data_IF_105330739382
#
_entry.id   IF_105330739382
#
_cell.length_a   1.000
_cell.length_b   1.000
_cell.length_c   1.000
_cell.angle_alpha   90.00
_cell.angle_beta   90.00
_cell.angle_gamma   90.00
#
_symmetry.space_group_name_H-M   'P 1'
#
loop_
_entity.id
_entity.type
_entity.pdbx_description
1 polymer ?
#
# COMPACT_ATOMS: atom_id res chain seq x y z
N UNK A 1 36.78 4.38 18.85
CA UNK A 1 36.76 2.50 18.38
C UNK A 1 35.54 2.28 18.43
N UNK A 2 34.80 2.57 17.28
CA UNK A 2 33.55 2.04 17.13
C UNK A 2 33.83 0.13 17.46
N UNK A 3 32.46 -0.09 18.66
CA UNK A 3 33.31 -1.75 19.31
C UNK A 3 33.04 -2.27 17.81
N UNK A 4 33.76 -3.78 17.90
CA UNK A 4 33.84 -4.87 17.22
C UNK A 4 31.97 -5.52 16.31
N UNK A 5 31.53 -4.45 15.60
CA UNK A 5 29.96 -4.36 15.46
C UNK A 5 29.93 -5.07 13.84
N UNK A 6 29.59 -6.11 13.60
CA UNK A 6 29.57 -6.76 12.44
C UNK A 6 28.08 -6.69 11.84
N UNK A 7 27.84 -5.88 10.63
CA UNK A 7 26.40 -5.75 9.89
C UNK A 7 26.84 -6.83 8.94
N UNK A 8 25.50 -7.59 9.15
CA UNK A 8 24.89 -9.04 7.76
C UNK A 8 23.60 -8.23 7.45
N UNK A 9 23.59 -9.11 6.04
CA UNK A 9 22.60 -9.29 5.38
C UNK A 9 21.58 -10.19 5.33
N UNK A 10 20.63 -10.64 6.27
CA UNK A 10 19.56 -11.38 6.41
C UNK A 10 18.84 -11.97 4.88
N UNK A 11 18.78 -12.63 4.40
CA UNK A 11 16.97 -12.71 3.85
C UNK A 11 16.64 -13.90 4.14
N UNK A 12 14.98 -13.33 3.40
CA UNK A 12 13.90 -14.29 4.66
C UNK A 12 14.24 -15.39 4.49
N UNK A 13 14.92 -16.49 3.02
CA UNK A 13 15.11 -18.12 3.56
C UNK A 13 15.98 -18.32 4.04
N UNK A 14 17.20 -17.52 4.76
CA UNK A 14 17.77 -18.15 6.35
C UNK A 14 16.87 -18.13 7.52
N UNK A 15 16.30 -19.57 8.14
CA UNK A 15 15.15 -19.41 8.28
C UNK A 15 15.95 -19.46 10.34
N UNK A 16 17.04 -19.83 10.31
CA UNK A 16 17.77 -19.95 11.34
C UNK A 16 18.12 -18.52 12.33
N UNK A 17 18.44 -17.85 11.26
CA UNK A 17 18.60 -16.12 11.57
C UNK A 17 17.86 -15.07 11.58
N UNK A 18 15.99 -15.74 10.74
CA UNK A 18 14.78 -15.45 10.69
C UNK A 18 14.29 -15.11 12.07
N UNK A 19 14.81 -16.49 13.08
CA UNK A 19 13.71 -16.97 14.04
C UNK A 19 14.88 -16.29 15.21
N UNK A 20 16.21 -15.75 15.29
CA UNK A 20 16.62 -14.63 15.77
C UNK A 20 16.47 -13.18 16.27
N UNK A 21 16.34 -13.29 15.15
CA UNK A 21 15.23 -11.36 14.87
C UNK A 21 14.15 -11.43 15.15
N UNK A 22 13.16 -12.41 15.13
CA UNK A 22 11.63 -12.36 15.31
C UNK A 22 11.75 -12.65 16.81
N UNK A 23 12.81 -13.06 17.15
CA UNK A 23 12.65 -13.23 19.05
C UNK A 23 13.71 -11.55 19.60
N UNK A 24 14.51 -11.21 18.71
CA UNK A 24 15.17 -9.63 18.84
C UNK A 24 13.81 -8.62 18.94
N UNK A 25 13.07 -8.61 18.33
CA UNK A 25 12.27 -7.55 17.60
C UNK A 25 11.33 -7.77 18.67
N UNK A 26 10.34 -9.19 19.74
CA UNK A 26 9.75 -9.55 20.30
C UNK A 26 10.43 -8.34 21.64
N UNK A 27 11.83 -8.47 22.28
CA UNK A 27 12.06 -8.25 22.99
C UNK A 27 12.49 -6.19 22.94
N UNK A 28 11.99 -5.84 21.96
CA UNK A 28 11.74 -4.81 21.38
C UNK A 28 10.03 -4.23 21.29
N UNK A 29 9.35 -4.51 21.91
CA UNK A 29 8.40 -4.98 21.85
C UNK A 29 7.66 -4.14 20.13
N UNK A 30 8.17 -5.57 19.16
CA UNK A 30 8.03 -5.10 17.76
C UNK A 30 7.36 -6.45 17.16
N UNK A 31 6.45 -7.04 16.22
CA UNK A 31 6.20 -8.13 15.54
C UNK A 31 7.19 -8.24 14.34
N UNK A 32 7.65 -9.03 13.94
CA UNK A 32 8.08 -9.50 12.59
C UNK A 32 7.39 -9.19 11.54
N UNK A 33 7.50 -8.10 10.28
CA UNK A 33 6.78 -7.93 9.16
C UNK A 33 7.06 -9.22 7.91
N UNK A 34 6.12 -10.13 7.56
CA UNK A 34 6.06 -11.06 6.85
C UNK A 34 6.27 -10.62 5.37
N UNK A 35 6.45 -8.68 5.22
CA UNK A 35 6.37 -8.65 3.99
C UNK A 35 8.24 -8.16 3.69
N UNK A 36 8.89 -7.93 4.70
CA UNK A 36 10.44 -7.74 4.91
C UNK A 36 10.94 -8.76 3.77
N UNK A 37 11.67 -7.98 2.90
CA UNK A 37 12.34 -8.78 1.97
C UNK A 37 14.28 -9.14 2.50
N UNK A 38 14.35 -8.20 3.22
CA UNK A 38 15.69 -8.32 3.72
C UNK A 38 15.78 -7.43 4.79
N UNK A 39 16.88 -8.54 5.68
CA UNK A 39 16.92 -7.53 6.90
C UNK A 39 18.45 -7.24 6.98
N UNK A 40 18.94 -5.87 7.60
CA UNK A 40 20.31 -5.77 8.32
C UNK A 40 20.37 -6.19 9.49
N UNK A 41 21.09 -7.05 10.17
CA UNK A 41 21.62 -7.14 11.46
C UNK A 41 22.68 -6.46 11.91
N UNK A 42 22.72 -6.33 13.10
CA UNK A 42 24.20 -5.66 13.50
C UNK A 42 24.61 -6.50 15.02
N UNK A 43 25.41 -7.39 14.86
CA UNK A 43 25.56 -7.98 15.95
C UNK A 43 27.36 -7.77 16.75
N UNK A 44 27.47 -7.90 17.92
CA UNK A 44 28.41 -7.35 18.81
C UNK A 44 28.91 -8.82 19.70
N UNK A 45 30.01 -9.15 19.77
CA UNK A 45 30.09 -10.38 20.50
C UNK A 45 29.10 -11.69 20.29
N UNK A 46 28.88 -11.80 18.96
CA UNK A 46 27.49 -12.46 18.74
C UNK A 46 26.31 -12.61 19.36
N UNK A 47 25.88 -10.95 20.21
CA UNK A 47 24.52 -10.87 20.34
C UNK A 47 24.25 -9.77 19.74
N UNK A 48 22.87 -10.34 18.45
CA UNK A 48 22.16 -9.35 18.00
C UNK A 48 22.10 -8.16 18.92
N UNK A 49 22.42 -6.73 18.35
CA UNK A 49 22.33 -5.76 19.07
C UNK A 49 21.40 -4.59 18.31
N UNK A 50 21.31 -4.88 17.15
CA UNK A 50 20.53 -4.10 16.15
C UNK A 50 19.62 -4.64 15.19
N UNK A 51 18.46 -4.30 14.07
CA UNK A 51 17.82 -4.57 12.85
C UNK A 51 17.22 -4.08 12.39
N UNK A 52 16.88 -3.72 11.25
CA UNK A 52 16.00 -3.12 10.35
C UNK A 52 15.77 -3.80 8.59
N UNK A 53 14.80 -4.06 8.45
CA UNK A 53 14.17 -4.23 7.60
C UNK A 53 13.64 -3.77 6.23
N UNK A 54 13.86 -4.01 4.85
CA UNK A 54 13.34 -3.66 3.49
C UNK A 54 12.58 -4.13 3.24
N UNK A 55 11.21 -3.85 2.68
CA UNK A 55 9.82 -4.39 2.38
C UNK A 55 9.39 -3.11 1.11
N UNK A 56 10.35 -3.91 -0.06
CA UNK A 56 9.79 -2.89 -1.25
C UNK A 56 10.73 -1.59 -0.93
N UNK A 57 10.08 -0.28 -1.20
CA UNK A 57 10.23 0.98 -0.33
C UNK A 57 10.37 1.46 0.47
N UNK A 58 9.69 0.46 1.32
CA UNK A 58 9.17 0.53 3.23
C UNK A 58 10.56 0.35 4.18
N UNK A 59 11.13 0.97 5.13
CA UNK A 59 11.89 0.43 6.20
C UNK A 59 11.24 0.16 7.02
N UNK A 60 11.17 -0.74 7.64
CA UNK A 60 10.25 -1.63 8.31
C UNK A 60 11.33 -2.13 9.95
N UNK A 61 10.41 -2.72 10.64
CA UNK A 61 11.00 -3.57 11.80
C UNK A 61 12.51 -3.02 12.26
N UNK A 62 12.86 -1.74 12.65
CA UNK A 62 13.92 -1.26 13.19
C UNK A 62 13.62 -1.46 14.90
N UNK A 63 14.65 -2.00 15.53
CA UNK A 63 14.98 -2.32 16.89
C UNK A 63 16.12 -2.01 16.72
N UNK A 64 17.05 -1.49 17.66
CA UNK A 64 18.56 -1.53 18.99
C UNK A 64 17.66 -1.39 19.97
N UNK A 65 19.03 -2.43 20.68
CA UNK A 65 19.25 -2.55 21.82
C UNK A 65 19.32 -1.56 23.29
N UNK A 66 18.94 -1.58 23.92
CA UNK A 66 18.82 -0.70 25.18
C UNK A 66 20.14 -0.34 25.59
N UNK A 67 21.05 -1.44 25.81
CA UNK A 67 22.40 -1.65 26.21
C UNK A 67 23.14 -0.79 25.21
N UNK A 68 23.02 -0.14 23.82
CA UNK A 68 23.88 0.22 22.87
C UNK A 68 23.16 1.68 22.34
N UNK A 69 22.04 2.19 22.63
CA UNK A 69 21.51 3.26 22.29
C UNK A 69 22.52 4.26 22.85
N UNK A 70 22.51 6.08 22.06
CA UNK A 70 23.05 6.64 21.95
C UNK A 70 25.17 7.03 21.82
N UNK A 71 25.23 5.33 21.22
CA UNK A 71 26.52 5.27 20.57
C UNK A 71 26.58 5.75 19.48
N UNK A 72 25.46 6.17 18.09
CA UNK A 72 25.88 6.33 17.14
C UNK A 72 24.99 5.36 16.47
N UNK A 73 24.96 4.00 16.62
CA UNK A 73 24.67 2.67 15.75
C UNK A 73 23.30 2.94 15.05
N UNK A 74 22.46 3.25 15.71
CA UNK A 74 21.59 3.66 14.79
C UNK A 74 21.54 4.52 13.79
N UNK A 75 21.79 5.45 13.14
CA UNK A 75 22.03 6.81 12.26
C UNK A 75 23.11 5.64 11.02
N UNK A 76 24.41 4.88 11.96
CA UNK A 76 24.85 3.64 11.07
C UNK A 76 23.80 2.62 10.33
N UNK A 77 22.83 1.79 11.50
CA UNK A 77 21.82 1.37 10.76
C UNK A 77 21.02 1.84 9.70
N UNK A 78 20.64 2.96 10.04
CA UNK A 78 19.67 3.47 8.91
C UNK A 78 20.47 4.24 7.68
N UNK A 79 21.59 4.35 7.31
CA UNK A 79 22.39 4.42 6.56
C UNK A 79 22.76 3.43 5.54
N UNK A 80 22.94 2.36 6.40
CA UNK A 80 23.09 0.72 5.57
C UNK A 80 22.03 0.61 5.33
N UNK A 81 20.31 0.73 5.75
CA UNK A 81 19.41 0.82 5.13
C UNK A 81 18.95 1.36 3.89
N UNK A 82 19.30 2.77 4.19
CA UNK A 82 18.98 3.41 2.79
C UNK A 82 19.90 3.00 1.79
N UNK A 83 21.40 2.73 1.61
CA UNK A 83 21.89 2.60 1.18
C UNK A 83 21.55 0.95 0.21
N UNK A 84 21.48 0.07 0.76
CA UNK A 84 20.51 -1.07 0.42
C UNK A 84 19.81 -1.07 -0.39
N UNK A 85 18.65 -0.48 0.01
CA UNK A 85 17.69 0.37 -0.84
C UNK A 85 18.25 1.03 -2.50
N UNK A 86 19.05 1.93 -2.36
CA UNK A 86 19.44 2.66 -3.23
C UNK A 86 20.45 1.26 -4.04
N UNK A 87 20.66 0.46 -3.57
CA UNK A 87 21.43 -0.42 -4.73
C UNK A 87 20.49 -1.13 -5.10
N UNK A 88 18.98 -1.48 -4.84
CA UNK A 88 18.18 -1.85 -5.35
C UNK A 88 17.20 -1.37 -6.36
N UNK A 89 17.82 0.43 -6.44
CA UNK A 89 17.15 1.23 -7.18
C UNK A 89 15.48 1.28 -6.45
N UNK A 90 15.78 1.81 -5.27
CA UNK A 90 14.57 2.34 -4.67
C UNK A 90 14.88 3.54 -3.82
N UNK A 91 14.93 4.52 -4.87
CA UNK A 91 15.08 5.82 -4.12
C UNK A 91 14.17 6.78 -3.53
N UNK A 92 12.75 6.76 -3.31
CA UNK A 92 11.68 7.13 -2.97
C UNK A 92 11.62 5.92 -1.52
N UNK A 93 11.72 6.37 -0.85
CA UNK A 93 11.40 5.74 0.86
C UNK A 93 10.87 6.07 1.97
N UNK A 94 9.87 5.23 2.46
CA UNK A 94 8.90 5.46 3.21
C UNK A 94 9.63 4.44 5.12
N UNK A 95 9.25 5.85 5.50
CA UNK A 95 9.50 4.59 6.99
C UNK A 95 8.32 4.92 7.86
N UNK A 96 8.04 3.24 8.18
CA UNK A 96 7.02 3.11 9.59
C UNK A 96 7.79 3.04 10.87
N UNK A 97 7.76 3.49 11.89
CA UNK A 97 8.11 3.42 13.34
C UNK A 97 7.66 4.34 14.39
N UNK A 98 7.54 3.63 15.56
CA UNK A 98 7.13 4.07 17.10
C UNK A 98 7.92 5.77 16.88
N UNK A 99 6.48 6.33 17.40
CA UNK A 99 6.97 8.02 17.59
C UNK A 99 8.16 8.73 18.26
N UNK A 100 8.91 7.57 19.21
CA UNK A 100 9.96 7.89 20.12
C UNK A 100 11.29 7.99 18.69
N UNK A 101 11.26 7.14 17.92
CA UNK A 101 12.54 6.66 16.70
C UNK A 101 12.33 8.17 15.04
N UNK A 102 11.09 9.38 15.93
CA UNK A 102 11.01 10.09 14.82
C UNK A 102 12.24 11.24 14.83
N UNK A 103 12.99 11.72 16.27
CA UNK A 103 13.91 12.78 15.82
C UNK A 103 15.39 11.64 15.34
N UNK A 104 15.75 10.85 15.57
CA UNK A 104 16.44 9.86 14.99
C UNK A 104 16.28 10.14 12.91
N UNK A 105 15.07 8.90 12.61
CA UNK A 105 15.25 9.26 11.31
C UNK A 105 15.06 10.76 10.66
N UNK A 106 14.62 11.73 10.86
CA UNK A 106 14.71 13.19 11.03
C UNK A 106 16.22 13.73 10.87
N UNK A 107 17.66 12.85 11.44
CA UNK A 107 18.59 13.00 11.43
C UNK A 107 19.34 12.39 9.96
N UNK A 108 18.32 11.44 9.58
CA UNK A 108 18.96 10.47 8.31
C UNK A 108 18.16 10.94 7.22
N UNK A 109 17.61 12.37 7.55
CA UNK A 109 16.90 12.72 5.60
C UNK A 109 15.34 12.52 5.73
N UNK A 110 15.08 12.10 6.83
CA UNK A 110 13.43 11.58 6.46
C UNK A 110 12.69 12.81 7.13
N UNK A 111 11.78 12.97 6.72
CA UNK A 111 10.61 14.10 6.97
C UNK A 111 9.46 13.36 7.63
N UNK A 112 8.59 14.10 8.97
CA UNK A 112 7.27 13.36 8.60
C UNK A 112 6.07 13.75 8.17
N UNK A 113 5.27 12.28 7.38
CA UNK A 113 3.70 13.04 6.42
C UNK A 113 3.05 12.58 7.28
N UNK A 114 3.11 12.08 8.37
CA UNK A 114 2.15 11.96 9.54
C UNK A 114 2.46 11.30 10.76
N UNK A 115 1.49 10.87 11.92
CA UNK A 115 1.53 10.53 12.75
C UNK A 115 -0.02 10.06 13.48
N UNK A 116 0.45 8.61 14.36
CA UNK A 116 -0.80 8.66 14.89
C UNK A 116 -0.01 8.55 16.44
N UNK A 117 -0.77 10.19 17.17
CA UNK A 117 0.06 9.91 18.33
C UNK A 117 0.40 9.29 19.11
N UNK A 118 1.71 9.15 19.98
CA UNK A 118 1.95 8.02 20.95
C UNK A 118 2.15 6.57 20.37
N UNK A 119 2.05 6.63 19.24
CA UNK A 119 1.54 5.11 18.27
C UNK A 119 2.97 4.85 17.27
N UNK A 120 2.73 5.51 15.97
CA UNK A 120 3.26 5.61 15.21
C UNK A 120 3.90 6.64 14.51
N UNK A 121 4.64 7.14 13.69
CA UNK A 121 5.01 8.18 12.51
C UNK A 121 5.02 7.39 11.65
N UNK A 122 4.54 8.02 10.20
CA UNK A 122 5.29 7.79 8.55
C UNK A 122 5.68 8.74 8.39
N UNK A 123 6.93 8.70 8.06
CA UNK A 123 7.87 9.90 7.49
C UNK A 123 8.40 9.10 5.82
N UNK A 124 8.88 10.06 5.11
CA UNK A 124 9.43 10.19 3.81
C UNK A 124 10.63 10.25 3.75
N UNK A 125 11.21 10.12 2.84
CA UNK A 125 12.78 10.59 2.39
C UNK A 125 13.06 11.93 1.75
N UNK A 126 11.97 12.81 1.79
CA UNK A 126 11.47 13.84 0.63
C UNK A 126 10.49 14.65 1.67
N UNK A 127 10.82 16.10 1.69
CA UNK A 127 10.44 17.15 2.32
C UNK A 127 8.65 17.75 1.27
N UNK A 128 9.46 17.52 0.04
CA UNK A 128 8.48 18.31 -1.52
C UNK A 128 7.95 17.28 -1.65
N UNK A 129 8.04 15.95 -1.90
CA UNK A 129 6.87 15.03 -3.16
C UNK A 129 5.48 14.96 -2.57
N UNK A 130 5.31 14.78 -0.99
CA UNK A 130 3.85 14.75 -1.18
C UNK A 130 3.61 16.42 -1.88
N UNK A 131 3.91 17.49 -1.43
CA UNK A 131 3.86 18.27 -1.96
C UNK A 131 3.62 18.27 -3.50
N UNK A 132 4.43 18.13 -4.09
CA UNK A 132 4.19 18.08 -5.52
C UNK A 132 3.58 17.71 -5.99
N UNK A 133 3.44 15.97 -5.73
CA UNK A 133 2.19 15.47 -6.28
C UNK A 133 0.79 16.01 -5.73
N UNK A 134 0.46 16.27 -4.78
CA UNK A 134 -0.73 17.17 -4.58
C UNK A 134 -1.00 18.42 -5.62
N UNK A 135 0.36 19.26 -5.72
CA UNK A 135 0.50 20.05 -7.05
C UNK A 135 -0.08 19.49 -8.41
N UNK A 136 0.41 18.53 -8.41
CA UNK A 136 0.33 17.78 -9.74
C UNK A 136 -1.23 17.31 -10.22
N UNK A 137 -1.87 16.92 -8.81
CA UNK A 137 -3.48 16.75 -8.90
C UNK A 137 -3.88 18.00 -8.63
N UNK A 138 -3.59 19.04 -8.45
CA UNK A 138 -4.33 20.37 -8.16
C UNK A 138 -4.74 20.90 -9.88
N UNK A 139 -3.78 20.65 -10.57
CA UNK A 139 -3.93 20.70 -11.96
C UNK A 139 -5.16 20.03 -13.22
N UNK A 140 -5.55 18.47 -12.74
CA UNK A 140 -6.89 18.24 -12.75
C UNK A 140 -8.09 18.60 -11.95
N UNK A 141 -8.35 19.15 -11.09
CA UNK A 141 -9.01 19.66 -10.33
C UNK A 141 -10.06 20.40 -11.32
N UNK A 142 -11.38 19.95 -11.08
CA UNK A 142 -12.43 20.92 -11.59
C UNK A 142 -13.18 21.60 -10.42
N UNK A 143 -14.09 22.40 -11.02
CA UNK A 143 -14.89 23.26 -10.58
C UNK A 143 -16.52 22.57 -10.10
N UNK A 144 -17.14 22.35 -8.78
CA UNK A 144 -18.31 21.86 -8.55
C UNK A 144 -18.91 22.29 -7.08
N UNK A 145 -19.50 22.27 -6.36
CA UNK A 145 -20.43 22.15 -5.05
C UNK A 145 -19.93 20.53 -4.53
N UNK A 146 -20.19 19.61 -5.12
CA UNK A 146 -20.03 17.95 -5.17
C UNK A 146 -19.00 17.79 -6.04
N UNK A 147 -18.16 17.46 -5.51
CA UNK A 147 -16.43 17.05 -6.35
C UNK A 147 -16.12 15.33 -5.55
N UNK A 148 -16.81 14.37 -6.07
CA UNK A 148 -16.69 12.50 -5.49
C UNK A 148 -15.29 12.39 -5.58
N UNK A 149 -14.75 11.64 -4.82
CA UNK A 149 -13.12 10.63 -4.80
C UNK A 149 -14.08 8.86 -4.30
N UNK A 150 -13.61 7.93 -6.08
CA UNK A 150 -13.48 6.97 -5.27
C UNK A 150 -11.97 6.19 -5.08
N UNK A 151 -11.81 5.23 -4.53
CA UNK A 151 -10.22 4.61 -4.63
C UNK A 151 -10.95 3.40 -4.40
N UNK A 152 -10.20 2.27 -5.57
CA UNK A 152 -10.56 1.11 -5.74
C UNK A 152 -9.46 0.13 -6.72
N UNK A 153 -8.95 -1.06 -6.31
CA UNK A 153 -7.97 -2.06 -6.65
C UNK A 153 -8.35 -2.45 -7.70
N UNK A 154 -9.91 -2.74 -8.67
CA UNK A 154 -10.29 -3.64 -9.99
C UNK A 154 -9.60 -4.58 -9.94
N UNK A 155 -9.37 -5.71 -9.21
CA UNK A 155 -8.83 -6.69 -9.52
C UNK A 155 -9.58 -8.18 -9.90
N UNK A 156 -10.08 -8.61 -10.87
CA UNK A 156 -9.95 -7.23 -12.18
C UNK A 156 -11.41 -6.17 -11.97
N UNK A 157 -11.51 -5.28 -12.90
CA UNK A 157 -12.81 -4.39 -12.83
C UNK A 157 -14.20 -5.45 -13.24
N UNK A 158 -15.21 -4.83 -12.55
CA UNK A 158 -16.08 -5.54 -12.47
C UNK A 158 -17.69 -4.85 -13.19
N UNK A 159 -19.00 -5.43 -12.50
CA UNK A 159 -19.85 -4.69 -12.78
C UNK A 159 -20.26 -4.14 -11.73
N UNK A 160 -20.03 -4.52 -10.82
CA UNK A 160 -19.73 -3.90 -9.44
C UNK A 160 -19.21 -3.02 -9.09
N UNK A 161 -17.65 -2.52 -9.64
CA UNK A 161 -17.15 -1.10 -9.67
C UNK A 161 -17.40 -0.27 -10.93
N UNK A 162 -17.68 -0.70 -11.93
CA UNK A 162 -18.69 -0.23 -12.85
C UNK A 162 -19.85 0.59 -11.86
N UNK A 163 -20.81 -0.03 -11.47
CA UNK A 163 -21.91 0.67 -11.25
C UNK A 163 -21.90 1.18 -10.39
N UNK A 164 -20.39 1.17 -8.88
CA UNK A 164 -20.30 1.91 -7.90
C UNK A 164 -19.58 3.97 -8.72
N UNK A 165 -18.87 3.02 -9.80
CA UNK A 165 -18.46 4.77 -10.29
C UNK A 165 -19.31 5.39 -11.19
N UNK A 166 -20.75 4.43 -11.47
CA UNK A 166 -21.90 5.47 -12.43
C UNK A 166 -22.66 5.42 -11.04
N UNK A 167 -23.22 5.49 -10.49
CA UNK A 167 -23.93 5.67 -9.04
C UNK A 167 -23.27 7.11 -8.44
N UNK A 168 -21.91 6.90 -8.42
CA UNK A 168 -20.97 8.15 -8.14
C UNK A 168 -21.15 9.21 -8.77
N UNK A 169 -20.82 9.45 -9.89
CA UNK A 169 -20.64 10.38 -11.08
C UNK A 169 -22.19 10.72 -11.38
N UNK A 170 -23.00 10.15 -11.05
CA UNK A 170 -24.52 10.98 -11.23
C UNK A 170 -25.09 11.36 -9.76
N UNK A 171 -24.14 11.63 -8.85
CA UNK A 171 -24.76 12.25 -7.35
C UNK A 171 -23.65 13.37 -6.86
N UNK A 172 -22.23 13.77 -8.30
CA UNK A 172 -21.47 14.53 -8.17
C UNK A 172 -21.41 15.65 -9.18
N UNK A 173 -20.78 16.42 -9.16
CA UNK A 173 -20.05 17.61 -10.39
C UNK A 173 -19.39 16.93 -11.33
N UNK A 174 -18.20 16.62 -10.32
CA UNK A 174 -17.11 15.78 -10.74
C UNK A 174 -16.68 14.73 -9.96
N UNK A 175 -16.44 13.49 -10.67
CA UNK A 175 -15.62 12.54 -10.06
C UNK A 175 -14.35 11.98 -10.43
N UNK A 176 -13.72 12.33 -8.92
CA UNK A 176 -11.92 11.48 -9.35
C UNK A 176 -12.03 9.54 -9.13
N UNK A 177 -11.18 9.30 -9.68
CA UNK A 177 -11.18 7.40 -9.93
C UNK A 177 -9.89 7.42 -9.31
N UNK A 178 -9.31 7.51 -8.10
CA UNK A 178 -8.12 6.69 -8.09
C UNK A 178 -8.02 4.88 -7.68
N UNK A 179 -6.89 4.65 -9.07
CA UNK A 179 -6.66 2.96 -8.62
C UNK A 179 -5.45 2.83 -7.60
N UNK A 180 -5.83 1.42 -7.46
CA UNK A 180 -4.13 0.94 -6.36
C UNK A 180 -3.67 0.65 -7.18
N UNK A 181 -2.04 1.43 -6.63
CA UNK A 181 -1.48 0.73 -8.02
C UNK A 181 -0.90 -0.63 -7.43
N UNK A 182 -0.76 -1.22 -6.31
CA UNK A 182 -0.29 -2.45 -5.46
C UNK A 182 -0.62 -3.61 -6.51
N UNK A 183 1.11 -4.26 -6.84
CA UNK A 183 1.04 -5.45 -7.89
C UNK A 183 1.28 -6.76 -7.23
N UNK A 184 0.51 -6.65 -6.24
CA UNK A 184 0.28 -7.86 -5.29
C UNK A 184 -0.94 -8.79 -5.72
N UNK A 185 -1.51 -8.24 -6.72
CA UNK A 185 -2.80 -8.19 -7.25
C UNK A 185 -2.66 -9.76 -8.46
N UNK A 186 -3.60 -10.43 -8.85
CA UNK A 186 -3.60 -11.96 -9.69
C UNK A 186 -3.48 -10.97 -11.43
N UNK A 187 -3.78 -9.57 -11.38
CA UNK A 187 -3.90 -9.04 -12.59
C UNK A 187 -2.92 -7.44 -12.38
N UNK A 188 -1.69 -7.66 -13.16
CA UNK A 188 -1.25 -6.77 -13.14
C UNK A 188 -1.48 -4.89 -13.56
N UNK A 189 -0.96 -4.40 -12.68
CA UNK A 189 -1.30 -2.72 -12.27
C UNK A 189 -1.75 -1.92 -13.60
N UNK A 190 -0.74 -2.01 -14.58
CA UNK A 190 -0.92 -1.65 -16.14
C UNK A 190 -2.33 -2.19 -17.06
N UNK A 191 -2.79 -3.73 -16.75
CA UNK A 191 -3.67 -3.97 -17.30
C UNK A 191 -5.41 -3.60 -16.37
N UNK A 192 -5.29 -3.86 -15.00
CA UNK A 192 -6.38 -3.09 -14.38
C UNK A 192 -6.60 -1.73 -15.02
N UNK A 193 -5.25 -0.83 -14.90
CA UNK A 193 -5.77 0.22 -15.51
C UNK A 193 -6.14 0.71 -16.70
N UNK A 194 -5.77 -0.28 -17.72
CA UNK A 194 -6.55 -0.46 -18.91
C UNK A 194 -7.75 -0.90 -19.55
N UNK A 195 -8.18 -1.88 -18.04
CA UNK A 195 -9.74 -2.72 -17.80
C UNK A 195 -10.85 -1.56 -17.48
N UNK A 196 -10.04 -0.52 -16.37
CA UNK A 196 -10.72 0.62 -15.73
C UNK A 196 -11.22 1.87 -16.95
N UNK A 197 -10.12 2.30 -17.63
CA UNK A 197 -10.09 2.82 -18.57
C UNK A 197 -11.13 2.66 -19.99
N UNK A 198 -11.28 1.31 -20.56
CA UNK A 198 -12.02 1.33 -21.01
C UNK A 198 -13.57 0.79 -20.52
N UNK A 199 -13.94 0.60 -19.36
CA UNK A 199 -14.83 0.28 -18.47
C UNK A 199 -15.36 1.34 -18.45
N UNK A 200 -14.84 2.42 -18.29
CA UNK A 200 -15.95 3.72 -18.06
C UNK A 200 -15.58 4.77 -18.80
N UNK A 201 -15.37 4.14 -20.31
CA UNK A 201 -15.46 5.34 -20.99
C UNK A 201 -16.00 6.46 -21.67
N UNK A 202 -17.16 5.59 -21.26
CA UNK A 202 -18.89 6.40 -21.61
C UNK A 202 -19.38 7.11 -20.38
N UNK A 203 -18.58 7.18 -19.20
CA UNK A 203 -19.00 7.66 -18.41
C UNK A 203 -18.21 9.13 -18.11
N UNK A 204 -19.44 10.15 -18.40
CA UNK A 204 -19.30 11.68 -18.56
C UNK A 204 -18.72 12.28 -16.98
N UNK A 205 -18.23 13.24 -16.99
CA UNK A 205 -17.57 13.80 -15.66
C UNK A 205 -16.59 13.22 -14.53
N UNK A 206 -15.54 12.28 -15.15
CA UNK A 206 -14.69 11.50 -14.18
C UNK A 206 -13.71 11.79 -14.90
N UNK A 207 -12.87 12.06 -14.10
CA UNK A 207 -11.00 12.18 -14.35
C UNK A 207 -10.65 10.55 -13.45
N UNK A 208 -10.32 9.67 -14.34
CA UNK A 208 -9.01 8.15 -13.65
C UNK A 208 -7.52 8.18 -13.45
N UNK A 209 -7.21 8.54 -12.32
CA UNK A 209 -6.35 9.13 -12.17
C UNK A 209 -5.03 7.43 -11.68
N UNK A 210 -4.11 7.52 -12.71
CA UNK A 210 -2.85 6.67 -12.28
C UNK A 210 -2.91 6.51 -10.28
N UNK A 211 -2.57 5.35 -9.92
CA UNK A 211 -2.07 5.08 -8.70
C UNK A 211 -0.88 5.84 -7.99
N UNK A 212 -1.05 6.33 -6.66
CA UNK A 212 0.17 6.59 -6.15
C UNK A 212 0.66 6.26 -4.88
N UNK A 213 2.04 6.25 -4.13
CA UNK A 213 2.39 5.76 -3.08
C UNK A 213 1.28 6.52 -1.87
N UNK A 214 1.19 7.15 -2.08
CA UNK A 214 -0.11 8.19 -1.22
C UNK A 214 -1.19 7.81 -1.07
N UNK A 215 -2.18 6.92 -1.51
CA UNK A 215 -3.67 6.55 -1.58
C UNK A 215 -2.96 4.86 -1.33
N UNK A 216 -3.88 4.63 -0.58
CA UNK A 216 -3.90 2.63 -0.15
C UNK A 216 -2.84 1.77 -0.84
N UNK A 217 -1.41 2.78 -0.61
CA UNK A 217 -0.82 2.13 -1.16
C UNK A 217 0.18 1.14 0.21
N UNK A 218 1.19 -0.05 0.08
CA UNK A 218 1.90 -0.69 0.79
C UNK A 218 2.66 0.49 1.91
N UNK A 219 2.75 1.86 1.46
CA UNK A 219 3.35 2.49 2.48
C UNK A 219 2.42 3.41 3.22
N UNK A 220 1.11 3.50 2.76
CA UNK A 220 -0.02 4.59 4.01
C UNK A 220 -0.52 3.58 4.43
N UNK A 221 -1.08 2.08 4.03
CA UNK A 221 -2.12 0.77 4.24
C UNK A 221 -1.06 -0.55 4.01
N UNK A 222 -0.13 -0.46 5.17
CA UNK A 222 0.54 -1.68 4.83
C UNK A 222 -0.01 -3.23 4.53
N UNK A 223 -0.73 -3.02 6.01
CA UNK A 223 -1.75 -4.64 5.99
C UNK A 223 -3.10 -4.53 5.40
N UNK A 224 -3.41 -3.51 4.25
CA UNK A 224 -4.41 -3.99 3.24
C UNK A 224 -4.20 -5.51 2.78
N UNK A 225 -2.99 -5.85 2.46
CA UNK A 225 -2.79 -6.56 1.72
C UNK A 225 -2.48 -8.33 2.37
N UNK A 226 -2.60 -7.73 4.08
CA UNK A 226 -1.88 -8.86 4.88
C UNK A 226 -3.45 -8.95 6.37
N UNK A 227 -3.62 -10.21 5.93
CA UNK A 227 -4.70 -10.91 7.29
C UNK A 227 -4.20 -10.93 8.16
N UNK A 228 -4.17 -10.33 9.40
CA UNK A 228 -3.72 -10.07 10.70
C UNK A 228 -3.59 -9.50 11.60
N UNK A 229 -3.92 -8.92 12.97
CA UNK A 229 -4.24 -8.09 13.12
C UNK A 229 -4.92 -6.87 13.25
N UNK A 230 -5.65 -6.65 14.48
CA UNK A 230 -6.79 -5.49 14.13
C UNK A 230 -6.50 -4.30 14.80
N UNK A 231 -5.58 -3.49 15.80
CA UNK A 231 -4.80 -2.64 16.20
C UNK A 231 -4.17 -1.66 15.35
N UNK A 232 -2.60 -2.35 14.30
CA UNK A 232 -2.64 -2.21 13.66
C UNK A 232 -2.94 -1.51 12.23
N UNK A 233 -4.49 -2.21 12.12
CA UNK A 233 -5.07 -1.96 10.76
C UNK A 233 -5.87 -0.41 10.96
N UNK A 234 -6.32 -0.09 12.44
CA UNK A 234 -7.01 1.05 12.62
C UNK A 234 -5.49 2.11 12.34
N UNK A 235 -4.54 2.27 13.19
CA UNK A 235 -3.26 3.25 12.38
C UNK A 235 -2.71 3.14 11.56
N UNK A 236 -2.94 2.43 10.22
CA UNK A 236 -2.74 2.39 9.00
C UNK A 236 -4.05 3.06 8.34
N UNK A 237 -5.28 2.90 9.06
CA UNK A 237 -6.25 3.36 8.24
C UNK A 237 -6.16 5.23 8.13
N UNK A 238 -5.88 5.38 9.55
CA UNK A 238 -5.88 6.65 10.06
C UNK A 238 -4.91 7.12 9.36
N UNK A 239 -3.60 6.91 9.06
CA UNK A 239 -2.12 7.53 8.64
C UNK A 239 -2.89 7.97 7.19
N UNK A 240 -3.60 6.61 6.22
CA UNK A 240 -4.01 6.93 4.89
C UNK A 240 -5.17 8.02 4.54
N UNK A 241 -5.75 7.67 5.35
CA UNK A 241 -7.26 8.80 5.55
C UNK A 241 -6.94 10.25 6.13
N UNK A 242 -5.74 10.59 7.04
CA UNK A 242 -4.90 11.86 7.33
C UNK A 242 -4.21 12.20 5.97
N UNK A 243 -3.41 11.69 5.14
CA UNK A 243 -2.97 11.95 4.20
C UNK A 243 -3.95 12.36 3.12
N UNK A 244 -4.98 11.17 2.66
CA UNK A 244 -5.86 11.84 1.69
C UNK A 244 -6.59 13.09 2.09
N UNK A 245 -7.23 13.46 3.49
CA UNK A 245 -7.96 14.64 4.09
C UNK A 245 -7.19 15.37 3.95
N UNK A 246 -5.74 15.60 4.25
CA UNK A 246 -5.09 16.88 4.53
C UNK A 246 -4.76 17.60 3.21
N UNK A 247 -4.34 16.36 2.05
CA UNK A 247 -3.37 16.75 1.13
C UNK A 247 -4.34 16.63 -0.45
N UNK A 248 -4.84 15.58 -0.40
CA UNK A 248 -5.33 15.11 -1.76
C UNK A 248 -6.39 15.53 -2.37
N UNK A 249 -7.34 15.63 -0.91
CA UNK A 249 -8.60 16.09 -1.23
C UNK A 249 -8.65 17.88 -1.23
N UNK A 250 -8.10 18.43 -0.84
CA UNK A 250 -8.35 19.75 -1.02
C UNK A 250 -7.23 20.16 -2.25
N UNK A 251 -6.44 19.50 -2.65
CA UNK A 251 -5.88 19.60 -3.98
C UNK A 251 -6.95 19.58 -5.27
N UNK A 252 -7.62 18.56 -4.88
CA UNK A 252 -8.76 17.92 -5.87
C UNK A 252 -10.41 19.05 -5.50
N UNK A 253 -10.41 19.38 -4.18
CA UNK A 253 -11.70 19.96 -4.13
C UNK A 253 -12.71 19.37 -3.72
N UNK A 254 -12.14 17.82 -3.46
CA UNK A 254 -13.00 16.85 -3.08
C UNK A 254 -13.66 16.57 -1.86
N UNK A 255 -15.00 17.02 -1.70
CA UNK A 255 -15.95 17.34 -0.97
C UNK A 255 -16.66 15.66 -0.08
N UNK A 256 -16.32 14.63 -1.42
CA UNK A 256 -17.20 13.47 -0.80
C UNK A 256 -16.30 12.25 -1.51
N UNK A 257 -16.39 11.26 -0.21
CA UNK A 257 -15.67 9.92 -0.59
C UNK A 257 -16.70 8.60 -1.13
N UNK A 258 -16.78 7.95 -2.12
CA UNK A 258 -18.07 7.05 -2.43
C UNK A 258 -17.70 5.34 -1.70
N UNK A 259 -18.09 4.78 -1.51
CA UNK A 259 -17.57 3.48 -1.20
C UNK A 259 -18.90 2.42 -1.38
N UNK A 260 -18.27 0.91 -1.57
CA UNK A 260 -19.49 0.02 -2.00
C UNK A 260 -19.55 -0.47 -0.22
N UNK A 261 -20.47 -0.64 -0.22
CA UNK A 261 -20.90 -1.58 1.38
C UNK A 261 -20.46 -2.65 1.07
N UNK A 262 -19.57 -3.14 2.49
CA UNK A 262 -18.49 -4.47 2.08
C UNK A 262 -19.55 -5.51 3.07
N UNK A 263 -20.29 -6.62 2.65
CA UNK A 263 -20.41 -7.66 3.43
C UNK A 263 -19.31 -9.10 3.61
N UNK A 264 -18.83 -8.87 2.84
CA UNK A 264 -17.53 -10.39 2.92
C UNK A 264 -16.19 -10.36 3.52
N UNK A 265 -15.77 -8.45 3.79
CA UNK A 265 -14.11 -8.50 3.95
C UNK A 265 -14.43 -7.62 5.49
N UNK A 266 -13.95 -8.52 6.15
CA UNK A 266 -14.38 -7.77 7.41
C UNK A 266 -13.12 -6.63 7.62
N UNK A 267 -11.81 -6.50 6.85
CA UNK A 267 -11.09 -5.74 7.03
C UNK A 267 -11.75 -4.45 5.79
N UNK A 268 -11.71 -4.61 5.40
CA UNK A 268 -12.74 -3.56 4.28
C UNK A 268 -13.56 -3.23 4.93
N UNK A 269 -14.40 -3.87 5.54
CA UNK A 269 -15.66 -3.25 6.50
C UNK A 269 -15.47 -2.01 7.38
N UNK A 270 -14.36 -2.32 8.51
CA UNK A 270 -13.52 -1.98 9.15
C UNK A 270 -12.95 -0.20 8.80
N UNK A 271 -11.99 -0.91 7.59
CA UNK A 271 -11.55 0.04 6.96
C UNK A 271 -12.86 1.20 6.28
N UNK A 272 -13.98 0.71 6.28
CA UNK A 272 -14.92 1.66 6.05
C UNK A 272 -15.66 2.23 6.96
N UNK A 273 -15.67 1.88 8.22
CA UNK A 273 -15.92 2.06 9.29
C UNK A 273 -15.46 3.34 10.06
N UNK A 274 -14.09 3.23 10.05
CA UNK A 274 -12.72 3.99 10.60
C UNK A 274 -12.74 4.94 9.30
N UNK A 275 -13.18 5.07 8.01
CA UNK A 275 -13.27 5.96 7.33
C UNK A 275 -14.26 7.18 7.64
N UNK A 276 -15.32 6.88 8.27
CA UNK A 276 -16.07 8.37 8.29
C UNK A 276 -16.27 8.72 9.30
N UNK A 277 -15.11 8.02 10.27
CA UNK A 277 -14.27 8.65 11.51
C UNK A 277 -13.53 9.81 11.15
N UNK A 278 -12.58 9.76 10.07
CA UNK A 278 -11.64 10.16 9.72
C UNK A 278 -11.90 11.36 8.69
N UNK A 279 -12.63 10.80 8.18
CA UNK A 279 -12.96 11.93 7.29
C UNK A 279 -13.96 13.07 7.41
N UNK A 280 -14.61 13.02 8.60
CA UNK A 280 -15.39 13.88 9.60
C UNK A 280 -15.09 14.57 10.65
N UNK A 281 -14.41 14.03 11.24
CA UNK A 281 -13.73 14.34 12.10
C UNK A 281 -13.33 15.95 12.66
N UNK A 282 -13.51 16.84 13.31
CA UNK A 282 -13.05 18.28 13.33
C UNK A 282 -11.80 18.42 14.19
N UNK A 283 -10.93 17.33 13.97
CA UNK A 283 -9.88 17.92 15.10
C UNK A 283 -8.35 17.41 14.03
N UNK A 284 -8.68 17.09 12.48
CA UNK A 284 -8.23 17.62 11.14
C UNK A 284 -7.93 18.88 10.73
N UNK A 285 -6.69 19.25 10.84
CA UNK A 285 -6.59 21.05 10.35
C UNK A 285 -7.28 21.00 8.43
N UNK A 286 -8.67 20.29 8.14
CA UNK A 286 -8.58 20.04 6.84
C UNK A 286 -10.21 20.07 6.50
N UNK A 287 -11.05 20.82 5.32
CA UNK A 287 -12.09 20.42 5.38
C UNK A 287 -12.62 18.76 6.10
N UNK A 288 -13.73 18.47 6.07
CA UNK A 288 -14.61 17.60 6.66
C UNK A 288 -15.02 16.82 4.98
N UNK A 289 -15.03 15.35 4.63
CA UNK A 289 -15.02 14.68 3.59
C UNK A 289 -16.62 14.08 4.01
N UNK A 290 -17.85 14.16 3.61
CA UNK A 290 -18.63 13.53 3.80
C UNK A 290 -18.42 11.93 3.08
N UNK A 291 -18.47 10.98 3.76
CA UNK A 291 -18.64 9.30 3.26
C UNK A 291 -19.55 8.65 2.71
N UNK A 292 -19.85 8.67 1.89
CA UNK A 292 -21.56 8.05 1.13
C UNK A 292 -21.19 6.70 0.94
N UNK A 293 -22.15 6.21 1.23
CA UNK A 293 -22.42 4.40 1.19
C UNK A 293 -23.39 3.68 -0.28
N UNK A 294 -22.34 3.33 -0.81
CA UNK A 294 -23.40 2.78 -2.09
C UNK A 294 -23.45 1.50 -1.84
N UNK A 295 -25.03 0.83 -1.41
CA UNK A 295 -25.50 -0.65 -1.97
C UNK A 295 -24.52 -1.28 -2.84
N UNK A 296 -24.01 -3.02 -2.79
CA UNK A 296 -23.15 -3.29 -3.74
C UNK A 296 -24.30 -3.81 -5.01
N UNK A 297 -24.14 -3.81 -5.90
CA UNK A 297 -25.08 -4.34 -7.15
C UNK A 297 -24.79 -5.84 -6.68
N UNK A 298 -25.97 -6.54 -6.56
CA UNK A 298 -26.43 -8.03 -7.15
C UNK A 298 -27.04 -8.65 -8.51
N UNK A 299 -25.94 -9.75 -8.22
CA UNK A 299 -26.58 -10.48 -9.49
C UNK A 299 -27.06 -11.79 -9.00
N UNK A 300 -28.67 -12.16 -9.31
CA UNK A 300 -28.98 -13.46 -8.75
C UNK A 300 -29.07 -13.38 -7.50
N UNK A 301 -29.47 -12.30 -6.35
CA UNK A 301 -28.93 -11.89 -5.34
C UNK A 301 -27.87 -12.44 -4.41
N UNK A 302 -26.71 -12.23 -5.45
CA UNK A 302 -25.73 -12.34 -4.75
C UNK A 302 -23.98 -11.18 -5.33
N UNK A 303 -24.13 -10.32 -4.35
CA UNK A 303 -23.06 -9.33 -4.28
C UNK A 303 -21.97 -9.46 -5.08
N UNK A 304 -21.76 -8.37 -6.78
CA UNK A 304 -20.50 -8.91 -7.60
C UNK A 304 -19.42 -8.56 -7.19
N UNK A 305 -18.55 -9.63 -7.13
CA UNK A 305 -17.33 -9.34 -6.15
C UNK A 305 -15.71 -10.06 -7.41
N UNK A 306 -15.14 -9.33 -7.24
CA UNK A 306 -13.38 -9.50 -7.84
C UNK A 306 -13.06 -10.78 -7.34
N UNK A 307 -13.62 -10.91 -5.92
CA UNK A 307 -13.02 -12.34 -5.70
C UNK A 307 -13.54 -13.59 -6.39
N UNK A 308 -15.14 -13.42 -6.61
CA UNK A 308 -16.04 -13.87 -6.91
C UNK A 308 -15.22 -14.80 -8.26
N UNK A 309 -15.31 -13.25 -9.36
CA UNK A 309 -14.46 -13.64 -10.62
C UNK A 309 -13.66 -14.28 -10.38
N UNK A 310 -12.35 -13.88 -9.42
CA UNK A 310 -11.20 -15.20 -9.37
C UNK A 310 -11.20 -16.17 -9.34
N UNK A 311 -12.47 -16.88 -8.05
CA UNK A 311 -12.90 -17.95 -8.07
C UNK A 311 -13.34 -19.20 -9.36
N UNK A 312 -14.28 -18.03 -10.16
CA UNK A 312 -15.34 -18.78 -11.34
C UNK A 312 -13.71 -18.85 -12.27
N UNK A 313 -13.09 -17.71 -12.41
CA UNK A 313 -11.61 -18.19 -13.43
C UNK A 313 -10.83 -19.03 -13.25
N UNK A 314 -10.88 -19.61 -11.80
CA UNK A 314 -9.93 -20.86 -11.61
C UNK A 314 -10.50 -22.41 -11.78
N UNK A 315 -11.94 -22.08 -11.65
CA UNK A 315 -13.04 -23.02 -12.34
C UNK A 315 -13.15 -23.00 -14.07
N UNK A 316 -12.60 -22.29 -14.88
CA UNK A 316 -12.75 -22.00 -16.10
C UNK A 316 -14.47 -21.56 -16.38
N UNK A 317 -15.11 -21.44 -15.71
CA UNK A 317 -16.74 -20.87 -16.16
C UNK A 317 -16.34 -19.65 -16.65
N UNK A 318 -16.49 -18.83 -17.66
CA UNK A 318 -16.51 -18.32 -18.73
C UNK A 318 -18.04 -17.74 -18.95
N UNK A 319 -18.75 -18.67 -18.96
CA UNK A 319 -19.90 -18.10 -18.98
C UNK A 319 -20.82 -17.32 -17.68
N UNK A 320 -20.45 -17.79 -16.67
CA UNK A 320 -20.65 -17.44 -15.30
C UNK A 320 -20.34 -16.02 -15.45
N UNK A 321 -18.76 -15.74 -15.53
CA UNK A 321 -17.79 -14.48 -15.54
C UNK A 321 -18.37 -13.80 -16.45
N UNK A 322 -19.15 -14.03 -17.69
CA UNK A 322 -19.57 -12.84 -18.28
C UNK A 322 -20.76 -11.67 -18.08
N UNK A 323 -21.52 -12.34 -16.27
CA UNK A 323 -22.63 -11.45 -16.66
C UNK A 323 -22.53 -10.91 -15.20
N UNK A 324 -20.77 -11.17 -15.23
CA UNK A 324 -20.06 -9.96 -13.61
C UNK A 324 -19.50 -9.20 -13.84
N UNK A 325 -19.05 -8.88 -15.17
CA UNK A 325 -18.00 -8.24 -15.49
C UNK A 325 -18.17 -7.23 -17.17
N UNK A 326 -17.38 -6.60 -17.29
CA UNK A 326 -17.44 -5.21 -18.52
C UNK A 326 -17.30 -6.13 -19.73
N UNK A 327 -17.45 -6.01 -21.05
CA UNK A 327 -16.98 -6.39 -22.21
C UNK A 327 -15.80 -6.38 -22.27
N UNK A 328 -14.47 -5.48 -22.19
CA UNK A 328 -13.86 -5.72 -22.46
C UNK A 328 -12.68 -6.49 -20.82
N UNK A 329 -13.41 -6.79 -19.76
CA UNK A 329 -12.91 -7.42 -18.97
C UNK A 329 -12.97 -8.78 -19.11
N UNK A 330 -14.13 -9.10 -20.11
CA UNK A 330 -14.49 -10.73 -20.31
C UNK A 330 -13.58 -11.16 -21.43
N UNK A 331 -12.89 -9.84 -22.47
CA UNK A 331 -12.16 -10.26 -23.68
C UNK A 331 -10.45 -10.07 -22.93
N UNK A 332 -10.19 -9.90 -22.31
CA UNK A 332 -8.96 -9.44 -21.61
C UNK A 332 -9.13 -11.03 -21.19
N UNK A 333 -9.70 -11.81 -20.07
CA UNK A 333 -9.64 -12.61 -19.27
C UNK A 333 -10.44 -14.14 -20.19
N UNK A 334 -10.30 -13.84 -21.26
CA UNK A 334 -10.60 -15.14 -22.30
C UNK A 334 -8.76 -14.71 -23.32
N UNK A 335 -8.55 -13.91 -23.65
CA UNK A 335 -7.17 -13.98 -24.16
C UNK A 335 -6.34 -14.41 -23.12
N UNK A 336 -6.72 -14.46 -22.03
CA UNK A 336 -5.02 -14.74 -20.99
C UNK A 336 -5.00 -16.63 -21.59
N UNK A 337 -3.55 -16.59 -21.33
CA UNK A 337 -2.61 -17.69 -21.47
C UNK A 337 -2.84 -18.10 -20.07
N UNK A 338 -2.94 -19.71 -20.32
CA UNK A 338 -2.80 -20.85 -19.33
C UNK A 338 -1.82 -20.17 -18.27
N UNK A 339 -1.60 -19.21 -17.47
CA UNK A 339 -0.56 -18.82 -16.75
C UNK A 339 -0.81 -19.60 -15.56
N UNK A 340 -0.47 -20.51 -14.89
CA UNK A 340 -0.09 -21.68 -14.10
C UNK A 340 -0.05 -20.36 -12.33
N UNK A 341 -0.44 -21.10 -11.90
CA UNK A 341 -0.69 -19.97 -10.58
C UNK A 341 0.90 -19.62 -10.07
N UNK A 342 0.99 -18.24 -9.72
CA UNK A 342 1.68 -17.64 -9.59
C UNK A 342 2.55 -18.54 -8.05
N UNK A 343 3.67 -19.18 -8.99
CA UNK A 343 5.00 -19.48 -7.97
C UNK A 343 5.46 -17.91 -7.85
N UNK A 344 5.93 -16.84 -6.97
CA UNK A 344 6.81 -15.84 -6.40
C UNK A 344 7.88 -16.21 -7.64
N UNK A 345 7.78 -15.70 -8.54
CA UNK A 345 9.01 -15.78 -9.87
C UNK A 345 10.63 -14.90 -9.18
N UNK A 346 11.37 -15.97 -8.13
CA UNK A 346 12.73 -15.75 -7.93
C UNK A 346 13.11 -15.35 -9.32
N UNK A 347 13.29 -14.23 -10.25
CA UNK A 347 14.02 -13.95 -11.40
C UNK A 347 15.89 -14.33 -10.74
N UNK A 348 16.40 -15.68 -10.85
CA UNK A 348 17.49 -15.51 -11.00
C UNK A 348 17.79 -15.42 -12.68
N UNK A 349 19.04 -14.31 -13.15
CA UNK A 349 19.70 -14.34 -13.77
C UNK A 349 21.13 -13.84 -13.34
N UNK A 350 22.20 -14.36 -13.71
CA UNK A 350 23.05 -14.74 -13.97
C UNK A 350 23.64 -15.64 -14.94
N UNK A 351 24.88 -15.23 -15.87
CA UNK A 351 24.91 -15.75 -17.05
C UNK A 351 25.89 -17.14 -17.06
N UNK A 352 26.00 -17.95 -18.40
CA UNK A 352 26.59 -18.90 -18.43
C UNK A 352 28.03 -18.41 -18.69
N UNK A 353 29.13 -18.86 -17.91
CA UNK A 353 30.49 -19.06 -18.26
C UNK A 353 30.79 -20.52 -18.93
N UNK A 354 31.12 -20.07 -20.26
CA UNK A 354 31.52 -21.30 -21.03
C UNK A 354 33.02 -21.26 -20.54
N UNK A 355 33.46 -22.68 -19.95
CA UNK A 355 34.93 -23.60 -20.80
C UNK A 355 35.00 -25.02 -20.22
N UNK A 356 35.35 -25.56 -20.72
CA UNK A 356 35.34 -26.31 -21.99
C UNK A 356 36.78 -27.44 -21.34
N UNK A 357 37.09 -28.34 -21.56
CA UNK A 357 37.94 -29.71 -21.83
C UNK A 357 38.57 -30.12 -20.41
N UNK A 358 38.76 -31.38 -19.99
CA UNK A 358 38.24 -32.42 -20.58
C UNK A 358 38.13 -33.87 -19.84
#
# INVERSE_FOLDING_TARGET
>A
MFGNNVFTRVKRSENIKIAAITQFLKENDLSIDTTVDVFITVTRNEKLIACGGIAGNIIKCVAISESVRGEGLALTLATELINLAYERHCTHLFIYTKTEYETLFRQCGFSTLTRVPGIMVLMENSTTRLKRYAESLSKLRHDGQKIGCIVMNANPFTNGHRYLIQQAAAQCDWLHLFLVKEDTSRFPYEDRLDLVLKGTADIARLTVHRGSEYIISRATFPCYFIKEQSVINHCYTEIDLKIFRQYLAPALGITHRFVGTEPFCDVTAQYNHDMRFWLETPTLPAPPIELVEIERLCFQGTPISASLVRKLLVKKDLTAIASLVPSATLQYLQSMPERAPARAIVRQKTPALVTGEK
#
